data_IF_800317459672
#
_entry.id   IF_800317459672
#
_cell.length_a   1.000
_cell.length_b   1.000
_cell.length_c   1.000
_cell.angle_alpha   90.00
_cell.angle_beta   90.00
_cell.angle_gamma   90.00
#
_symmetry.space_group_name_H-M   'P 1'
#
loop_
_entity.id
_entity.type
_entity.pdbx_description
1 polymer ?
#
# COMPACT_ATOMS: atom_id res chain seq x y z
N UNK A 1 -18.39 3.74 -22.05
CA UNK A 1 -17.06 4.87 -21.21
C UNK A 1 -17.21 6.02 -21.44
N UNK A 2 -17.28 6.78 -22.31
CA UNK A 2 -17.44 7.89 -22.40
C UNK A 2 -18.39 9.08 -21.83
N UNK A 3 -19.80 8.35 -21.62
CA UNK A 3 -20.47 8.99 -21.30
C UNK A 3 -20.83 8.93 -19.44
N UNK A 4 -20.12 7.46 -19.29
CA UNK A 4 -19.75 7.60 -17.55
C UNK A 4 -18.44 8.11 -17.08
N UNK A 5 -17.52 8.57 -17.96
CA UNK A 5 -16.51 9.41 -17.99
C UNK A 5 -17.18 11.11 -17.73
N UNK A 6 -17.97 11.83 -18.20
CA UNK A 6 -18.39 13.09 -18.34
C UNK A 6 -19.09 13.32 -17.09
N UNK A 7 -20.31 11.55 -16.96
CA UNK A 7 -20.78 11.67 -15.15
C UNK A 7 -20.00 12.15 -13.87
N UNK A 8 -18.76 11.83 -14.33
CA UNK A 8 -17.59 11.88 -13.02
C UNK A 8 -17.18 12.74 -12.99
N UNK A 9 -16.64 13.43 -14.17
CA UNK A 9 -16.32 14.75 -14.04
C UNK A 9 -16.92 15.76 -13.29
N UNK A 10 -16.01 16.04 -11.96
CA UNK A 10 -16.77 17.16 -11.11
C UNK A 10 -15.49 18.17 -10.88
N UNK A 11 -15.75 19.30 -10.73
CA UNK A 11 -14.83 20.41 -10.49
C UNK A 11 -14.10 20.11 -8.80
N UNK A 12 -13.06 19.76 -8.85
CA UNK A 12 -12.27 19.44 -8.11
C UNK A 12 -11.39 17.81 -7.79
N UNK A 13 -12.44 17.15 -9.12
CA UNK A 13 -11.87 16.00 -9.26
C UNK A 13 -10.47 15.42 -9.77
N UNK A 14 -9.47 14.95 -9.82
CA UNK A 14 -8.83 14.04 -10.39
C UNK A 14 -8.47 12.69 -10.99
N UNK A 15 -7.94 12.45 -12.25
CA UNK A 15 -8.17 11.19 -12.51
C UNK A 15 -6.87 10.56 -12.58
N UNK A 16 -6.07 10.94 -12.64
CA UNK A 16 -4.55 11.16 -12.52
C UNK A 16 -3.96 11.55 -11.60
N UNK A 17 -2.71 10.91 -11.33
CA UNK A 17 -2.12 11.53 -10.13
C UNK A 17 -1.11 12.84 -10.67
N UNK A 18 -1.51 13.64 -9.13
CA UNK A 18 -0.97 15.12 -9.95
C UNK A 18 0.56 15.55 -10.18
N UNK A 19 1.34 16.55 -11.05
CA UNK A 19 2.63 16.89 -10.43
C UNK A 19 3.44 17.14 -9.35
N UNK A 20 3.85 15.95 -8.45
CA UNK A 20 4.69 16.14 -7.36
C UNK A 20 5.14 16.95 -6.92
N UNK A 21 5.11 17.59 -6.05
CA UNK A 21 6.22 19.06 -5.21
C UNK A 21 7.25 18.68 -5.30
N UNK A 22 7.95 17.62 -5.17
CA UNK A 22 9.30 17.34 -4.75
C UNK A 22 9.48 15.19 -5.41
N UNK A 23 10.16 15.32 -5.79
CA UNK A 23 10.53 13.38 -6.42
C UNK A 23 10.95 12.99 -5.08
N UNK A 24 10.37 12.95 -3.93
CA UNK A 24 10.22 12.03 -2.79
C UNK A 24 9.70 10.81 -2.74
N UNK A 25 9.95 9.60 -2.21
CA UNK A 25 8.61 8.50 -1.60
C UNK A 25 7.88 8.83 -0.78
N UNK A 26 6.39 8.97 -1.05
CA UNK A 26 5.07 9.09 -0.50
C UNK A 26 4.27 8.48 -0.69
N UNK A 27 3.09 8.65 -0.03
CA UNK A 27 1.98 7.70 0.03
C UNK A 27 0.90 8.66 -0.58
N UNK A 28 0.43 8.20 -2.29
CA UNK A 28 -0.55 8.16 -2.61
C UNK A 28 -1.98 8.17 -2.34
N UNK A 29 -3.01 8.74 -1.85
CA UNK A 29 -4.10 8.37 -2.27
C UNK A 29 -5.20 8.38 -3.25
N UNK A 30 -6.10 7.18 -3.31
CA UNK A 30 -7.04 6.75 -4.58
C UNK A 30 -8.42 6.83 -3.73
N UNK A 31 -9.41 7.38 -4.40
CA UNK A 31 -10.91 6.80 -4.35
C UNK A 31 -11.40 5.56 -5.06
N UNK A 32 -11.53 4.33 -5.01
CA UNK A 32 -11.57 3.62 -6.21
C UNK A 32 -12.61 3.08 -5.65
N UNK A 33 -13.62 3.10 -7.24
CA UNK A 33 -15.03 2.38 -7.11
C UNK A 33 -14.59 1.12 -8.22
N UNK A 34 -16.00 0.40 -7.92
CA UNK A 34 -16.13 -0.54 -8.92
C UNK A 34 -17.55 -0.25 -9.60
N UNK A 35 -17.17 -1.02 -11.57
CA UNK A 35 -18.21 -0.34 -12.07
C UNK A 35 -19.59 0.36 -11.25
N UNK A 36 -20.05 -0.47 -10.70
CA UNK A 36 -21.64 -0.80 -10.16
C UNK A 36 -21.52 0.40 -8.86
N UNK A 37 -20.52 0.71 -8.37
CA UNK A 37 -20.61 0.90 -7.21
C UNK A 37 -20.83 2.20 -7.19
N UNK A 38 -21.84 2.99 -6.41
CA UNK A 38 -22.43 4.25 -6.43
C UNK A 38 -21.45 5.08 -5.76
N UNK A 39 -20.97 6.01 -6.40
CA UNK A 39 -20.22 6.88 -5.89
C UNK A 39 -20.94 7.91 -4.79
N UNK A 40 -19.98 7.93 -3.29
CA UNK A 40 -20.22 8.65 -2.78
C UNK A 40 -19.55 10.13 -2.23
N UNK A 41 -18.80 10.45 -3.60
CA UNK A 41 -17.91 11.60 -3.03
C UNK A 41 -16.69 12.24 -2.57
N UNK A 42 -16.12 10.50 -2.12
CA UNK A 42 -15.39 10.90 -0.80
C UNK A 42 -13.98 11.11 -0.91
N UNK A 43 -13.47 11.61 -2.57
CA UNK A 43 -12.33 12.36 -2.58
C UNK A 43 -12.77 13.98 -2.76
N UNK A 44 -14.04 14.34 -2.70
CA UNK A 44 -14.63 15.58 -2.88
C UNK A 44 -15.00 16.17 -1.54
N UNK A 45 -15.38 15.55 -0.89
CA UNK A 45 -16.28 15.79 0.43
C UNK A 45 -15.69 16.19 1.68
N UNK A 46 -14.28 15.86 1.38
CA UNK A 46 -13.00 16.02 2.45
C UNK A 46 -13.59 14.66 3.72
N UNK A 47 -14.01 13.51 3.41
CA UNK A 47 -13.71 12.43 3.87
C UNK A 47 -13.02 12.13 3.85
N UNK A 48 -12.15 11.23 3.20
CA UNK A 48 -10.73 10.81 2.87
C UNK A 48 -9.62 11.74 4.01
N UNK A 49 -9.44 12.89 3.67
CA UNK A 49 -8.23 14.01 4.09
C UNK A 49 -8.92 13.57 5.72
N UNK A 50 -9.91 13.73 6.08
CA UNK A 50 -10.04 13.25 7.47
C UNK A 50 -9.67 11.82 8.20
N UNK A 51 -10.07 11.14 7.56
CA UNK A 51 -9.49 10.03 7.91
C UNK A 51 -7.93 9.31 7.43
N UNK A 52 -7.82 10.10 6.45
CA UNK A 52 -6.12 10.27 6.47
C UNK A 52 -5.46 11.30 7.74
N UNK A 53 -6.06 12.20 7.82
CA UNK A 53 -5.09 12.76 9.48
C UNK A 53 -5.32 12.18 10.63
N UNK A 54 -6.67 11.07 10.65
CA UNK A 54 -6.80 10.00 11.93
C UNK A 54 -5.70 9.07 11.95
N UNK A 55 -5.64 8.69 10.64
CA UNK A 55 -4.52 7.78 10.26
C UNK A 55 -3.00 8.10 10.79
N UNK A 56 -2.83 9.38 10.23
CA UNK A 56 -1.30 10.12 11.07
C UNK A 56 -1.26 10.23 11.93
N UNK A 57 -2.38 10.80 12.76
CA UNK A 57 -2.50 10.90 13.95
C UNK A 57 -2.11 9.60 15.16
N UNK A 58 -2.54 9.02 14.89
CA UNK A 58 -2.69 7.78 15.23
C UNK A 58 -1.29 6.99 14.85
N UNK A 59 -0.82 6.69 13.82
CA UNK A 59 0.32 6.48 13.60
C UNK A 59 1.58 7.67 14.33
N UNK A 60 1.17 8.76 14.46
CA UNK A 60 2.42 9.39 15.34
C UNK A 60 2.64 8.98 16.61
N UNK A 61 1.93 9.07 17.41
CA UNK A 61 1.11 8.55 18.69
C UNK A 61 2.50 7.02 18.81
N UNK A 62 1.92 6.35 17.93
CA UNK A 62 2.11 4.69 18.03
C UNK A 62 3.62 4.84 17.99
N UNK A 63 4.18 5.77 17.04
CA UNK A 63 5.81 5.90 17.28
C UNK A 63 6.50 6.60 18.23
N UNK A 64 5.29 6.81 19.67
CA UNK A 64 6.22 7.67 20.30
C UNK A 64 6.31 9.07 19.87
N UNK A 65 5.12 9.99 19.34
CA UNK A 65 5.54 11.23 18.93
C UNK A 65 6.60 11.33 18.06
N UNK A 66 7.17 10.42 17.49
CA UNK A 66 8.56 10.43 16.84
C UNK A 66 8.63 10.67 14.99
N UNK A 67 7.63 10.09 14.49
CA UNK A 67 7.42 10.29 13.22
C UNK A 67 6.01 10.34 12.60
N UNK A 68 6.04 10.79 11.25
CA UNK A 68 4.84 10.58 10.48
C UNK A 68 4.77 10.31 9.09
N UNK A 69 3.63 9.33 8.63
CA UNK A 69 3.64 9.15 7.59
C UNK A 69 4.13 10.21 6.32
N UNK A 70 4.41 10.47 5.29
CA UNK A 70 5.01 10.88 4.20
C UNK A 70 4.09 10.60 3.05
N UNK A 71 3.21 12.09 2.63
CA UNK A 71 1.63 11.66 2.21
C UNK A 71 2.22 12.87 1.02
N UNK A 72 1.63 12.31 -0.51
CA UNK A 72 1.72 12.90 -1.40
C UNK A 72 0.70 14.30 -1.34
N UNK A 73 1.25 15.37 -1.77
CA UNK A 73 0.50 16.70 -1.36
C UNK A 73 0.67 17.73 -2.91
N UNK A 74 -0.64 18.07 -3.66
CA UNK A 74 -0.45 18.75 -4.37
C UNK A 74 0.13 20.34 -3.72
N UNK A 75 0.80 20.79 -5.17
CA UNK A 75 1.58 22.14 -5.28
C UNK A 75 0.13 23.63 -4.21
N UNK A 76 -0.68 22.86 -3.99
CA UNK A 76 -1.67 23.81 -3.11
C UNK A 76 -1.54 23.49 -2.09
N UNK A 77 -0.78 22.50 -1.73
CA UNK A 77 -0.40 22.22 -0.06
C UNK A 77 -2.02 21.35 0.15
N UNK A 78 -2.47 20.87 -0.67
CA UNK A 78 -3.65 19.70 -0.26
C UNK A 78 -3.00 18.38 -0.53
N UNK A 79 -3.61 17.46 -0.39
CA UNK A 79 -3.50 16.13 -0.12
C UNK A 79 -3.59 15.82 -1.29
N UNK A 80 -2.95 15.15 -2.21
CA UNK A 80 -3.31 14.57 -3.61
C UNK A 80 -4.53 13.28 -3.50
N UNK A 81 -5.40 13.12 -4.36
CA UNK A 81 -6.19 12.04 -4.13
C UNK A 81 -6.71 12.25 -5.42
N UNK A 82 -6.35 10.71 -5.83
CA UNK A 82 -6.92 10.46 -7.27
C UNK A 82 -8.65 9.95 -7.11
N UNK A 83 -9.27 10.09 -8.27
CA UNK A 83 -10.43 9.15 -8.26
C UNK A 83 -10.44 7.93 -9.26
N UNK A 84 -10.33 6.87 -9.40
CA UNK A 84 -10.52 5.63 -10.29
C UNK A 84 -12.19 4.95 -10.49
N UNK A 85 -12.48 4.33 -11.53
CA UNK A 85 -13.59 3.32 -11.71
C UNK A 85 -13.04 2.37 -12.36
N UNK A 86 -13.20 1.55 -11.80
CA UNK A 86 -12.50 0.19 -12.56
C UNK A 86 -13.66 -0.41 -13.82
N UNK A 87 -13.68 -0.64 -14.68
CA UNK A 87 -14.73 -1.09 -16.00
C UNK A 87 -15.22 -2.75 -15.52
N UNK A 88 -14.87 -2.68 -14.53
CA UNK A 88 -15.59 -4.78 -14.03
C UNK A 88 -16.57 -4.03 -12.59
N UNK A 89 -17.38 -5.23 -12.39
CA UNK A 89 -18.53 -4.65 -11.13
C UNK A 89 -17.84 -5.46 -9.94
N UNK A 90 -18.11 -5.35 -9.29
CA UNK A 90 -18.07 -5.85 -7.80
C UNK A 90 -18.22 -7.15 -7.64
N UNK A 91 -17.88 -8.12 -7.26
CA UNK A 91 -18.32 -9.62 -7.23
C UNK A 91 -18.74 -9.87 -5.70
N UNK A 92 -19.71 -10.65 -5.24
CA UNK A 92 -20.09 -10.78 -4.38
C UNK A 92 -18.81 -12.19 -3.65
N UNK A 93 -18.51 -11.83 -3.01
CA UNK A 93 -17.58 -12.41 -2.11
C UNK A 93 -16.18 -12.18 -2.23
N UNK A 94 -15.95 -10.93 -2.89
CA UNK A 94 -14.98 -10.21 -2.72
C UNK A 94 -14.23 -9.60 -4.11
N UNK A 95 -13.03 -8.65 -4.25
CA UNK A 95 -12.27 -8.82 -5.16
C UNK A 95 -10.75 -9.58 -4.67
N UNK A 96 -10.10 -10.08 -6.10
CA UNK A 96 -9.03 -10.83 -5.99
C UNK A 96 -8.40 -9.18 -6.25
N UNK A 97 -7.51 -8.43 -5.58
CA UNK A 97 -6.70 -7.63 -5.80
C UNK A 97 -5.53 -7.20 -7.00
N UNK A 98 -4.97 -8.40 -7.45
CA UNK A 98 -4.39 -8.75 -8.61
C UNK A 98 -5.01 -7.96 -9.87
N UNK A 99 -6.61 -7.81 -9.46
CA UNK A 99 -6.99 -7.01 -10.81
C UNK A 99 -7.04 -5.37 -10.53
N UNK A 100 -7.75 -5.30 -9.04
CA UNK A 100 -7.49 -3.37 -9.14
C UNK A 100 -5.86 -3.08 -9.71
N UNK A 101 -4.94 -4.03 -8.77
CA UNK A 101 -3.96 -3.50 -8.89
C UNK A 101 -3.32 -3.50 -10.65
N UNK A 102 -3.90 -4.21 -11.03
CA UNK A 102 -3.20 -4.14 -12.77
C UNK A 102 -3.84 -3.17 -13.56
N UNK A 103 -5.43 -2.81 -12.90
CA UNK A 103 -6.34 -1.82 -13.84
C UNK A 103 -5.63 -0.16 -13.32
N UNK A 104 -5.18 -0.51 -12.04
CA UNK A 104 -4.44 1.16 -11.86
C UNK A 104 -2.89 1.34 -12.22
N UNK A 105 -2.08 0.17 -12.37
CA UNK A 105 -1.11 1.08 -12.73
C UNK A 105 -1.26 0.46 -14.14
N UNK A 106 -2.45 0.32 -15.32
CA UNK A 106 -2.82 1.10 -16.48
C UNK A 106 -3.28 2.06 -16.81
N UNK A 107 -3.66 2.66 -15.31
CA UNK A 107 -4.44 4.16 -15.38
C UNK A 107 -2.91 5.37 -15.30
N UNK A 108 -1.79 4.79 -15.38
CA UNK A 108 -0.39 5.31 -14.57
C UNK A 108 -0.14 5.32 -12.95
N UNK A 109 -1.10 4.56 -12.48
CA UNK A 109 -0.77 5.06 -11.08
C UNK A 109 0.30 3.64 -10.75
N UNK A 110 1.73 4.17 -11.38
CA UNK A 110 2.72 3.57 -11.09
C UNK A 110 4.29 3.53 -10.88
N UNK A 111 4.25 4.93 -10.37
CA UNK A 111 5.74 5.86 -10.02
C UNK A 111 5.84 4.90 -8.89
N UNK A 112 7.15 4.63 -9.19
CA UNK A 112 8.06 3.47 -8.37
C UNK A 112 8.78 4.09 -7.00
N UNK A 113 8.53 5.24 -6.60
CA UNK A 113 8.63 5.92 -5.32
C UNK A 113 7.08 6.31 -5.08
N UNK A 114 6.23 5.51 -5.03
CA UNK A 114 4.56 5.96 -5.03
C UNK A 114 4.51 4.96 -3.98
N UNK A 115 3.55 4.50 -2.70
CA UNK A 115 3.20 3.54 -2.35
C UNK A 115 1.21 3.66 -2.53
N UNK A 116 1.01 3.34 -3.48
CA UNK A 116 -1.15 3.71 -3.61
C UNK A 116 -1.64 2.86 -2.64
N UNK A 117 -2.63 4.04 -1.96
CA UNK A 117 -3.34 3.17 -0.82
C UNK A 117 -5.06 4.26 -1.01
N UNK A 118 -5.79 2.80 -1.84
CA UNK A 118 -7.11 2.74 -2.23
C UNK A 118 -8.21 3.04 -1.13
N UNK A 119 -9.02 3.77 -1.08
CA UNK A 119 -10.48 3.46 -0.56
C UNK A 119 -11.21 3.18 -1.43
N UNK A 120 -11.61 2.33 -0.81
CA UNK A 120 -13.24 1.89 -1.72
C UNK A 120 -14.62 1.56 -1.22
N UNK A 121 -15.43 1.74 -1.43
CA UNK A 121 -17.08 1.33 -1.08
C UNK A 121 -17.49 -0.20 -1.99
N UNK A 122 -16.52 -0.63 -2.34
CA UNK A 122 -16.64 -1.95 -3.39
C UNK A 122 -16.86 -3.32 -1.95
N UNK A 123 -17.44 -4.29 -1.94
CA UNK A 123 -17.12 -5.29 -1.09
C UNK A 123 -16.19 -6.04 -1.53
N UNK A 124 -15.57 -6.57 0.00
CA UNK A 124 -14.34 -7.85 0.01
C UNK A 124 -14.86 -8.50 1.01
N UNK A 125 -14.17 -9.64 1.02
CA UNK A 125 -13.82 -10.74 2.16
C UNK A 125 -13.47 -9.97 3.67
N UNK A 126 -12.25 -9.31 3.47
CA UNK A 126 -11.91 -8.40 4.20
C UNK A 126 -11.77 -7.19 4.17
N UNK A 127 -10.90 -6.80 5.27
CA UNK A 127 -11.51 -5.47 6.10
C UNK A 127 -10.08 -4.39 4.62
N UNK A 128 -9.14 -4.93 4.73
CA UNK A 128 -8.29 -4.42 4.53
C UNK A 128 -7.31 -5.50 3.24
N UNK A 129 -6.52 -4.82 2.45
CA UNK A 129 -5.18 -5.81 1.67
C UNK A 129 -3.94 -4.72 1.04
N UNK A 130 -2.95 -5.48 1.54
CA UNK A 130 -1.51 -4.75 0.82
C UNK A 130 -0.79 -5.80 0.27
N UNK A 131 -0.55 -5.33 -1.01
CA UNK A 131 0.61 -5.27 -1.84
C UNK A 131 1.82 -4.84 -1.63
N UNK A 132 3.01 -4.92 -2.36
CA UNK A 132 3.92 -4.21 -2.42
C UNK A 132 4.07 -2.91 -3.00
N UNK A 133 2.92 -2.10 -3.57
CA UNK A 133 2.79 -0.69 -4.28
C UNK A 133 1.72 -0.56 -4.23
N UNK A 134 0.40 -1.13 -3.80
CA UNK A 134 -1.08 -1.01 -3.64
C UNK A 134 -1.65 -1.72 -2.37
N UNK A 135 -2.18 -1.13 -1.90
CA UNK A 135 -3.03 -0.94 -0.87
C UNK A 135 -4.84 -0.85 -1.25
N UNK A 136 -5.53 -1.26 -0.42
CA UNK A 136 -6.43 -1.06 -0.58
C UNK A 136 -7.32 -1.26 1.20
N UNK A 137 -8.66 0.00 1.39
CA UNK A 137 -9.33 -0.21 2.16
C UNK A 137 -10.71 -0.50 1.47
N UNK A 138 -11.75 -1.75 2.26
CA UNK A 138 -12.87 -1.91 1.66
C UNK A 138 -13.70 -1.16 3.16
N UNK A 139 -14.41 0.25 2.25
CA UNK A 139 -15.10 0.46 3.69
C UNK A 139 -16.21 -0.13 4.38
N UNK A 140 -16.95 -0.56 3.55
CA UNK A 140 -18.29 -1.03 4.03
C UNK A 140 -17.71 -2.34 5.20
N UNK A 141 -16.20 -3.10 4.90
CA UNK A 141 -16.19 -3.97 5.79
C UNK A 141 -15.26 -3.49 7.12
N UNK A 142 -14.46 -2.43 7.25
CA UNK A 142 -13.68 -2.00 7.71
C UNK A 142 -14.66 -1.17 8.66
N UNK A 143 -15.94 -0.84 8.81
CA UNK A 143 -17.00 -0.29 9.36
C UNK A 143 -16.12 -0.20 10.98
N UNK A 144 -16.20 0.92 11.47
CA UNK A 144 -15.75 1.08 12.78
C UNK A 144 -14.71 1.48 13.38
N UNK A 145 -14.10 0.41 12.37
CA UNK A 145 -12.17 0.29 12.13
C UNK A 145 -11.50 0.88 11.25
N UNK A 146 -11.73 1.69 10.34
CA UNK A 146 -11.48 2.42 9.32
C UNK A 146 -9.99 2.52 9.77
N UNK A 147 -9.85 3.54 10.89
CA UNK A 147 -8.45 4.34 10.88
C UNK A 147 -7.08 2.84 11.14
N UNK A 148 -7.47 2.20 11.96
CA UNK A 148 -6.75 0.65 12.51
C UNK A 148 -6.51 -0.17 11.59
N UNK A 149 -7.85 -0.35 10.54
CA UNK A 149 -7.12 -1.49 9.25
C UNK A 149 -6.26 -0.31 8.12
N UNK A 150 -6.53 0.78 8.04
CA UNK A 150 -5.92 1.23 7.16
C UNK A 150 -4.24 1.68 7.71
N UNK A 151 -4.15 1.80 8.55
CA UNK A 151 -2.47 2.00 9.65
C UNK A 151 -1.91 0.37 9.36
N UNK A 152 -2.79 -0.76 9.98
CA UNK A 152 -2.03 -1.93 9.20
C UNK A 152 -1.98 -2.31 7.80
N UNK A 153 -2.72 -2.25 7.01
CA UNK A 153 -2.18 -2.38 5.24
C UNK A 153 -1.03 -1.19 5.07
N UNK A 154 -1.18 0.05 5.54
CA UNK A 154 -0.42 0.78 5.59
C UNK A 154 1.67 0.51 5.91
N UNK A 155 1.38 -0.47 7.29
CA UNK A 155 2.40 -1.11 7.82
C UNK A 155 2.96 -1.85 6.89
N UNK A 156 1.75 -3.04 6.52
CA UNK A 156 3.05 -3.56 5.12
C UNK A 156 3.28 -3.04 4.02
N UNK A 157 3.03 -2.05 3.70
CA UNK A 157 2.93 -1.29 2.54
C UNK A 157 4.69 -0.39 2.93
N UNK A 158 4.81 -0.19 4.74
CA UNK A 158 6.00 0.53 4.75
C UNK A 158 7.40 -0.65 5.53
N UNK A 159 6.75 -1.26 4.74
CA UNK A 159 8.14 -2.80 5.31
C UNK A 159 7.75 -3.37 6.49
N UNK A 160 6.82 -3.22 7.30
CA UNK A 160 6.46 -3.62 8.70
C UNK A 160 6.54 -5.34 8.17
N UNK A 161 6.78 -6.09 8.89
CA UNK A 161 6.73 -7.35 9.01
C UNK A 161 7.62 -7.87 8.59
N UNK A 162 8.98 -7.37 8.08
CA UNK A 162 9.72 -8.82 7.01
C UNK A 162 10.24 -9.78 7.16
N UNK A 163 10.11 -10.31 6.64
CA UNK A 163 10.59 -12.00 7.12
C UNK A 163 11.66 -12.28 7.90
N UNK A 164 12.60 -11.74 8.42
CA UNK A 164 13.63 -11.21 9.41
C UNK A 164 13.27 -10.89 10.26
N UNK A 165 12.47 -9.83 10.68
CA UNK A 165 11.37 -9.58 11.94
C UNK A 165 11.28 -10.70 13.11
N UNK A 166 11.92 -10.72 13.79
CA UNK A 166 11.91 -11.47 15.45
C UNK A 166 9.98 -11.71 15.29
N UNK A 167 9.40 -12.82 15.70
CA UNK A 167 8.09 -13.05 16.03
C UNK A 167 7.48 -12.99 14.66
N UNK A 168 7.86 -12.80 13.39
CA UNK A 168 7.23 -12.72 12.28
C UNK A 168 6.54 -14.46 12.32
N UNK A 169 5.62 -14.92 11.74
CA UNK A 169 4.82 -16.13 12.08
C UNK A 169 4.74 -16.28 10.04
N UNK A 170 3.90 -15.86 9.43
CA UNK A 170 3.48 -16.06 8.51
C UNK A 170 4.42 -15.35 7.17
N UNK A 171 5.23 -14.75 7.59
CA UNK A 171 6.08 -13.50 6.41
C UNK A 171 5.69 -12.43 6.47
N UNK A 172 3.88 -12.12 7.21
CA UNK A 172 4.03 -10.27 7.14
C UNK A 172 3.48 -9.90 8.65
N UNK A 173 3.07 -11.10 9.63
CA UNK A 173 2.43 -10.60 10.78
C UNK A 173 2.72 -11.15 12.13
N UNK A 174 2.75 -10.44 13.01
CA UNK A 174 3.38 -10.87 14.23
C UNK A 174 1.97 -11.67 15.13
N UNK A 175 2.21 -13.14 14.97
CA UNK A 175 1.31 -13.70 15.75
C UNK A 175 0.01 -13.59 15.62
N UNK A 176 -1.28 -14.49 16.38
CA UNK A 176 -2.63 -14.30 15.84
C UNK A 176 -3.02 -13.04 17.24
N UNK A 177 -4.13 -11.89 16.04
CA UNK A 177 -4.34 -11.12 16.69
C UNK A 177 -3.82 -9.81 16.34
N UNK A 178 -3.52 -10.20 14.95
CA UNK A 178 -2.74 -8.74 14.17
C UNK A 178 -2.80 -7.38 14.45
N UNK A 179 -4.14 -6.98 14.81
CA UNK A 179 -4.29 -5.78 14.86
C UNK A 179 -4.41 -5.23 16.16
N UNK A 180 -4.16 -5.96 17.10
CA UNK A 180 -4.33 -5.88 18.43
C UNK A 180 -2.39 -5.63 19.24
N UNK A 181 -2.18 -6.50 18.52
CA UNK A 181 -0.47 -6.13 18.45
C UNK A 181 0.44 -5.11 17.99
N UNK A 182 -0.21 -4.68 17.11
CA UNK A 182 0.83 -3.43 15.84
C UNK A 182 0.76 -2.41 16.54
N UNK A 183 -0.94 -2.05 17.16
CA UNK A 183 -1.29 -0.89 17.94
C UNK A 183 -0.59 -1.04 19.31
N UNK A 184 -0.21 -2.02 19.92
CA UNK A 184 0.47 -2.19 21.31
C UNK A 184 1.33 -1.47 21.55
N UNK A 185 1.75 -1.46 22.66
CA UNK A 185 3.37 -0.88 23.21
C UNK A 185 4.26 -2.33 22.89
N UNK A 186 3.77 -3.21 22.07
CA UNK A 186 5.32 -4.01 21.33
C UNK A 186 5.55 -3.22 20.16
N UNK A 187 4.25 -2.94 19.70
CA UNK A 187 4.53 -2.02 17.96
C UNK A 187 6.64 -1.23 18.16
N UNK A 188 6.52 -0.58 19.34
CA UNK A 188 8.35 0.17 19.00
C UNK A 188 9.14 -1.10 19.32
N UNK A 189 9.19 -2.24 20.13
CA UNK A 189 10.03 -2.99 20.14
C UNK A 189 10.27 -3.90 19.26
N UNK A 190 9.19 -4.35 18.85
CA UNK A 190 9.27 -5.76 17.68
C UNK A 190 9.29 -5.25 16.38
N UNK A 191 9.05 -4.29 15.65
CA UNK A 191 8.99 -4.03 14.76
C UNK A 191 9.51 -2.47 14.27
N UNK A 192 9.33 -1.42 15.00
CA UNK A 192 9.67 -0.17 14.54
C UNK A 192 10.98 0.21 15.00
N UNK A 193 11.45 -0.53 15.86
CA UNK A 193 12.86 -0.33 16.35
C UNK A 193 13.25 -1.45 17.19
N UNK A 194 13.56 -2.69 16.58
CA UNK A 194 13.99 -4.00 16.91
C UNK A 194 15.56 -3.84 16.92
N UNK A 195 16.43 -2.92 16.23
CA UNK A 195 17.87 -3.06 16.33
C UNK A 195 18.03 -4.17 15.98
N UNK A 196 18.07 -4.92 15.26
CA UNK A 196 19.16 -6.38 14.69
C UNK A 196 19.34 -5.64 12.96
N UNK A 197 20.71 -5.35 13.35
CA UNK A 197 21.48 -4.47 12.10
C UNK A 197 21.19 -5.22 10.64
N UNK A 198 20.70 -6.68 10.33
CA UNK A 198 20.59 -7.42 9.81
C UNK A 198 18.54 -7.59 9.09
N UNK A 199 18.16 -6.66 9.69
CA UNK A 199 16.94 -6.64 9.21
C UNK A 199 16.52 -5.25 9.17
N UNK A 200 15.59 -4.73 8.64
CA UNK A 200 14.96 -3.44 8.45
C UNK A 200 14.21 -2.89 9.60
N UNK A 201 14.54 -1.67 10.11
CA UNK A 201 13.60 -1.46 11.42
C UNK A 201 12.67 -0.92 10.51
N UNK A 202 11.29 -0.69 10.75
CA UNK A 202 10.03 0.01 10.50
C UNK A 202 10.80 2.16 10.18
N UNK A 203 11.02 2.21 11.61
CA UNK A 203 11.34 3.46 11.33
C UNK A 203 11.83 4.38 10.23
N UNK A 204 13.26 3.37 9.41
CA UNK A 204 13.65 3.59 8.28
C UNK A 204 13.15 3.83 7.43
N UNK A 205 12.29 3.00 7.24
CA UNK A 205 11.39 3.00 5.68
C UNK A 205 11.47 4.27 5.06
N UNK A 206 11.66 4.50 3.94
CA UNK A 206 11.59 5.84 3.24
C UNK A 206 10.10 6.34 3.08
N UNK A 207 9.11 5.65 3.22
CA UNK A 207 7.82 6.43 3.59
C UNK A 207 7.48 7.19 4.97
N UNK A 208 8.43 7.68 5.56
CA UNK A 208 8.49 8.21 6.73
C UNK A 208 9.05 9.25 6.93
N UNK A 209 8.80 10.17 7.64
CA UNK A 209 8.92 11.93 8.31
C UNK A 209 9.27 11.62 9.81
N UNK A 210 10.80 12.17 10.38
CA UNK A 210 11.93 12.42 9.11
C UNK A 210 12.50 10.93 8.74
N UNK A 211 13.01 11.42 7.26
CA UNK A 211 13.95 9.97 7.05
C UNK A 211 14.90 9.83 7.53
N UNK A 212 15.37 8.43 8.31
CA UNK A 212 16.19 7.80 8.50
C UNK A 212 17.52 8.19 7.51
N UNK A 213 18.83 8.21 8.39
CA UNK A 213 20.02 8.97 7.84
C UNK A 213 20.32 7.41 6.76
N UNK A 214 19.67 6.35 6.77
CA UNK A 214 20.17 4.74 6.58
C UNK A 214 18.58 4.24 5.76
N UNK A 215 17.88 5.22 5.06
CA UNK A 215 16.87 4.55 4.76
C UNK A 215 16.35 3.54 4.06
N UNK A 216 15.48 2.47 4.29
CA UNK A 216 15.36 1.53 3.11
C UNK A 216 13.99 1.81 2.26
N UNK A 217 13.72 1.04 1.51
CA UNK A 217 13.02 1.02 0.30
C UNK A 217 12.27 -0.46 0.21
N UNK A 218 11.11 -0.62 0.82
CA UNK A 218 10.00 -1.75 1.16
C UNK A 218 10.05 -2.31 -0.38
N UNK A 219 9.24 -1.76 -0.90
CA UNK A 219 9.38 -2.32 -2.70
C UNK A 219 10.72 -2.96 -3.22
N UNK A 220 11.60 -2.17 -3.48
CA UNK A 220 13.23 -2.67 -3.71
C UNK A 220 13.65 -3.77 -2.78
N UNK A 221 13.07 -4.00 -1.96
CA UNK A 221 13.71 -5.15 -1.13
C UNK A 221 12.69 -6.51 -1.61
N UNK A 222 11.35 -6.19 -1.96
CA UNK A 222 10.40 -7.11 -2.36
C UNK A 222 10.60 -7.35 -3.60
N UNK A 223 10.78 -6.62 -4.43
CA UNK A 223 11.06 -7.29 -5.59
C UNK A 223 12.24 -7.40 -5.93
N UNK A 224 13.93 -7.11 -5.14
CA UNK A 224 14.94 -8.07 -4.99
C UNK A 224 14.90 -9.47 -4.68
N UNK A 225 13.72 -10.20 -3.38
CA UNK A 225 13.61 -11.28 -2.97
C UNK A 225 12.45 -11.70 -4.58
N UNK A 226 11.61 -11.19 -4.59
CA UNK A 226 10.87 -11.78 -5.96
C UNK A 226 11.70 -12.02 -6.82
N UNK A 227 12.87 -11.81 -7.81
CA UNK A 227 13.67 -12.09 -8.70
C UNK A 227 14.48 -13.47 -8.44
N UNK A 228 14.86 -13.12 -7.25
CA UNK A 228 15.85 -14.21 -6.58
C UNK A 228 15.04 -15.57 -6.93
N UNK A 229 13.78 -15.37 -6.51
CA UNK A 229 12.77 -17.55 -6.65
C UNK A 229 12.84 -17.46 -8.35
N UNK A 230 12.64 -16.23 -8.92
CA UNK A 230 12.14 -16.74 -10.09
C UNK A 230 12.81 -16.81 -11.62
N UNK A 231 14.76 -16.59 -11.51
CA UNK A 231 15.47 -16.58 -12.40
C UNK A 231 14.94 -15.83 -13.65
N UNK A 232 14.61 -14.54 -13.41
CA UNK A 232 13.78 -13.82 -14.69
C UNK A 232 13.80 -12.28 -14.15
N UNK A 233 14.99 -11.44 -13.57
CA UNK A 233 14.66 -10.36 -13.15
C UNK A 233 13.98 -9.20 -13.98
N UNK A 234 12.71 -8.56 -13.92
CA UNK A 234 12.67 -7.14 -14.31
C UNK A 234 13.56 -5.89 -14.07
N UNK A 235 14.75 -6.06 -14.00
CA UNK A 235 15.32 -4.55 -13.63
C UNK A 235 16.98 -5.40 -12.40
N UNK A 236 17.50 -3.97 -12.20
CA UNK A 236 18.75 -4.22 -10.78
C UNK A 236 17.88 -4.19 -9.91
N UNK A 237 17.34 -4.59 -9.08
CA UNK A 237 16.88 -4.61 -7.88
C UNK A 237 18.06 -5.43 -6.59
N UNK A 238 18.49 -4.11 -5.77
CA UNK A 238 19.72 -4.98 -4.68
C UNK A 238 19.66 -4.68 -3.47
N UNK A 239 19.30 -5.64 -2.25
CA UNK A 239 19.36 -5.92 -1.32
C UNK A 239 20.22 -5.34 -0.97
N UNK A 240 20.15 -4.09 0.62
CA UNK A 240 21.69 -3.19 1.12
C UNK A 240 22.67 -4.98 1.57
N UNK A 241 23.92 -4.14 1.57
CA UNK A 241 24.41 -5.46 1.93
C UNK A 241 24.32 -6.05 3.55
N UNK A 242 24.02 -4.82 4.28
CA UNK A 242 23.89 -5.17 5.77
C UNK A 242 22.50 -6.07 5.67
N UNK A 243 22.05 -5.91 5.10
CA UNK A 243 20.70 -7.42 5.40
C UNK A 243 20.95 -8.58 4.54
N UNK A 244 21.19 -9.38 6.14
CA UNK A 244 21.13 -10.91 5.55
C UNK A 244 20.42 -11.54 4.28
N UNK A 245 20.16 -11.73 3.62
CA UNK A 245 19.91 -12.51 2.80
C UNK A 245 18.57 -13.59 2.68
N UNK A 246 19.89 -14.51 3.78
CA UNK A 246 19.41 -15.72 4.38
C UNK A 246 17.94 -15.52 5.36
N UNK A 247 17.78 -14.24 6.17
CA UNK A 247 16.74 -14.10 7.21
C UNK A 247 15.58 -13.36 6.14
N UNK A 248 15.68 -12.62 5.53
CA UNK A 248 14.84 -12.12 4.12
C UNK A 248 14.24 -13.20 3.57
N UNK A 249 14.80 -14.45 3.31
CA UNK A 249 14.38 -16.01 2.30
C UNK A 249 13.67 -16.50 3.21
N UNK A 250 13.63 -16.37 4.45
CA UNK A 250 12.97 -17.50 5.16
C UNK A 250 11.25 -17.06 4.87
N UNK A 251 10.72 -15.73 4.56
CA UNK A 251 9.40 -15.17 3.94
C UNK A 251 8.17 -15.59 2.64
N UNK A 252 7.88 -15.31 2.52
CA UNK A 252 6.55 -15.09 1.69
C UNK A 252 7.40 -15.94 0.09
N UNK A 253 6.55 -16.88 0.19
CA UNK A 253 6.71 -17.48 -1.86
C UNK A 253 5.96 -17.07 -2.86
N UNK A 254 5.64 -15.89 -2.38
CA UNK A 254 4.71 -15.23 -3.48
C UNK A 254 5.39 -13.76 -3.13
N UNK A 255 5.94 -12.59 -2.62
CA UNK A 255 5.97 -11.05 -2.73
C UNK A 255 6.50 -10.92 -4.18
N UNK A 256 5.75 -10.11 -4.64
CA UNK A 256 5.73 -9.74 -5.98
C UNK A 256 5.83 -8.28 -6.37
N UNK A 257 7.12 -8.09 -6.70
CA UNK A 257 7.23 -6.76 -7.62
C UNK A 257 6.39 -6.15 -8.70
N UNK A 258 5.26 -5.66 -8.04
CA UNK A 258 4.32 -5.17 -8.62
C UNK A 258 4.82 -3.88 -9.96
N UNK A 259 5.71 -3.51 -10.36
CA UNK A 259 6.20 -2.50 -10.78
C UNK A 259 6.76 -2.92 -12.35
N UNK A 260 6.96 -3.71 -12.38
CA UNK A 260 7.70 -4.63 -13.70
C UNK A 260 6.97 -6.20 -13.71
N UNK A 261 5.66 -6.64 -12.80
CA UNK A 261 5.43 -7.91 -12.84
C UNK A 261 4.17 -8.25 -13.84
N UNK A 262 3.62 -6.80 -13.61
CA UNK A 262 2.13 -6.74 -14.24
C UNK A 262 1.97 -7.25 -15.62
N UNK A 263 3.38 -7.05 -16.56
CA UNK A 263 2.65 -7.14 -17.90
C UNK A 263 2.96 -9.19 -17.98
N UNK A 264 3.53 -9.90 -17.17
CA UNK A 264 3.73 -11.29 -16.53
C UNK A 264 2.60 -11.93 -15.77
N UNK A 265 2.16 -10.93 -15.05
CA UNK A 265 1.48 -11.49 -14.09
C UNK A 265 0.24 -11.19 -14.63
N UNK A 266 0.28 -10.37 -15.22
CA UNK A 266 -1.37 -10.19 -16.56
C UNK A 266 -1.75 -11.63 -17.19
N UNK A 267 -0.79 -11.39 -18.16
CA UNK A 267 -0.54 -12.85 -18.87
C UNK A 267 -0.97 -14.29 -18.38
N UNK A 268 -0.24 -14.28 -17.03
CA UNK A 268 -0.52 -15.63 -16.33
C UNK A 268 -2.24 -15.85 -15.34
N UNK A 269 -2.31 -14.40 -15.20
CA UNK A 269 -3.57 -13.98 -14.09
C UNK A 269 -4.79 -14.31 -15.07
N UNK A 270 -4.53 -13.50 -16.39
CA UNK A 270 -5.82 -13.11 -17.34
C UNK A 270 -5.93 -15.21 -18.00
N UNK A 271 -5.34 -15.49 -18.14
CA UNK A 271 -5.69 -16.95 -18.90
C UNK A 271 -6.17 -17.50 -17.79
N UNK A 272 -6.60 -17.43 -16.55
CA UNK A 272 -7.59 -18.20 -15.98
C UNK A 272 -8.83 -17.23 -15.53
N UNK A 273 -8.87 -16.36 -15.88
CA UNK A 273 -10.02 -15.32 -15.87
C UNK A 273 -10.87 -15.31 -17.34
N UNK A 274 -10.61 -16.09 -18.34
CA UNK A 274 -11.03 -15.96 -19.54
C UNK A 274 -12.03 -17.48 -19.36
N UNK A 275 -11.67 -18.41 -18.43
CA UNK A 275 -12.72 -19.12 -18.10
C UNK A 275 -13.58 -19.19 -17.03
#
# INVERSE_FOLDING_TARGET
QEKQAQIEKKPGRFFEDQPDVNDDFQIHFIYLLAKNTKDKERDLNGWIEKEVKKIDDTFFKMTGDKQRLKFDYREDGKLDISFARMDRKAKSGGWNVSYPDYYLQKQGFNNPKKLYFSFTDAASGDGGQMGPHHGYLFIGRASGQITKISIHELLHGNGFAMPCTKGVRDGAHLGVGILSQELSLKFGKAVYEHNDPTCPDLKDSVYLIPTSDDPFDPLQIACALGQKKRNNPPGNYEIPARYTHKKLLKGRKNEWCTYKLTEYASEMWFKDWKK
#
